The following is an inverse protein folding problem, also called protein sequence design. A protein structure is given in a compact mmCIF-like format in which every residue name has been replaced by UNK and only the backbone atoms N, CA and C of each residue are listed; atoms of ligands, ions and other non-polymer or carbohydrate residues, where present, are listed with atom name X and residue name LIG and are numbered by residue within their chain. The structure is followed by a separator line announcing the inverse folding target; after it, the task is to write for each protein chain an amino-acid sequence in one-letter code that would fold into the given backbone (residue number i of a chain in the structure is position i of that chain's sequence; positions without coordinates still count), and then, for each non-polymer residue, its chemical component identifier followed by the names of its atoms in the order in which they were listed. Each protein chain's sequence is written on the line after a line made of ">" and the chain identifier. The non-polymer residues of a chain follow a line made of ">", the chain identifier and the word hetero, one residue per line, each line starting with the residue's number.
data_IF_511866095719
#
_entry.id   IF_511866095719
#
_cell.length_a   1.000
_cell.length_b   1.000
_cell.length_c   1.000
_cell.angle_alpha   90.00
_cell.angle_beta   90.00
_cell.angle_gamma   90.00
#
_symmetry.space_group_name_H-M   'P 1'
#
loop_
_entity.id
_entity.type
_entity.pdbx_description
1 polymer ?
#
# COMPACT_ATOMS: atom_id res chain seq x y z
N UNK A 1 27.85 0.65 -10.92
CA UNK A 1 27.16 1.91 -9.49
C UNK A 1 28.06 1.89 -9.01
N UNK A 2 29.03 3.12 -8.95
CA UNK A 2 29.86 3.83 -7.30
C UNK A 2 29.17 4.26 -6.51
N UNK A 3 29.22 3.59 -5.65
CA UNK A 3 28.20 4.44 -4.19
C UNK A 3 29.47 5.32 -3.72
N UNK A 4 29.24 6.65 -3.52
CA UNK A 4 29.98 7.29 -2.51
C UNK A 4 29.15 7.48 -1.72
N UNK A 5 30.21 7.03 -0.60
CA UNK A 5 30.25 7.66 1.03
C UNK A 5 30.41 8.36 1.91
N UNK A 6 29.55 9.31 2.68
CA UNK A 6 29.57 10.01 3.42
C UNK A 6 29.91 9.43 4.61
N UNK A 7 30.92 10.47 5.58
CA UNK A 7 30.77 9.87 6.93
C UNK A 7 29.80 11.18 7.90
N UNK A 8 29.50 10.48 8.62
CA UNK A 8 28.10 10.64 9.60
C UNK A 8 28.63 11.03 10.47
N UNK A 9 28.61 12.12 11.34
CA UNK A 9 28.72 12.37 12.73
C UNK A 9 28.13 11.94 13.74
N UNK A 10 28.60 11.31 14.94
CA UNK A 10 28.07 10.91 15.70
C UNK A 10 26.51 11.50 16.76
N UNK A 11 26.70 12.60 16.08
CA UNK A 11 25.53 13.66 16.86
C UNK A 11 23.94 13.07 15.84
N UNK A 12 24.16 12.74 14.62
CA UNK A 12 23.17 12.67 13.85
C UNK A 12 22.88 10.72 13.74
N UNK A 13 23.80 10.27 14.12
CA UNK A 13 23.54 8.79 14.65
C UNK A 13 22.09 8.55 15.45
N UNK A 14 22.14 9.28 16.69
CA UNK A 14 21.33 9.12 17.81
C UNK A 14 19.88 9.45 17.07
N UNK A 15 19.45 10.03 15.78
CA UNK A 15 17.65 10.44 15.30
C UNK A 15 17.80 9.07 14.53
N UNK A 16 18.86 8.05 14.04
CA UNK A 16 18.68 7.09 13.49
C UNK A 16 17.79 5.91 13.96
N UNK A 17 17.89 6.14 15.50
CA UNK A 17 17.20 5.27 16.35
C UNK A 17 15.68 5.36 16.68
N UNK A 18 15.84 6.85 16.75
CA UNK A 18 13.60 7.14 16.48
C UNK A 18 13.04 6.45 14.65
N UNK A 19 13.68 7.11 13.80
CA UNK A 19 13.60 6.88 12.43
C UNK A 19 13.52 5.36 12.36
N UNK A 20 14.01 4.09 12.99
CA UNK A 20 14.28 2.69 12.73
C UNK A 20 13.26 2.66 13.74
N UNK A 21 12.91 3.23 14.97
CA UNK A 21 11.57 2.28 15.36
C UNK A 21 10.20 2.66 14.48
N UNK A 22 10.11 4.33 14.13
CA UNK A 22 9.32 4.44 13.37
C UNK A 22 8.76 3.10 11.78
N UNK A 23 9.97 3.18 11.14
CA UNK A 23 9.81 2.26 10.07
C UNK A 23 9.57 0.82 10.63
N UNK A 24 9.80 0.44 11.64
CA UNK A 24 9.69 -0.89 12.81
C UNK A 24 7.93 -0.84 12.62
N UNK A 25 7.32 0.05 13.44
CA UNK A 25 6.18 0.02 13.63
C UNK A 25 5.41 0.02 12.27
N UNK A 26 5.78 1.09 11.15
CA UNK A 26 4.81 0.90 9.91
C UNK A 26 5.11 -0.39 9.10
N UNK A 27 6.09 -1.21 9.31
CA UNK A 27 6.62 -2.66 9.05
C UNK A 27 5.88 -3.13 9.43
N UNK A 28 5.00 -3.01 10.78
CA UNK A 28 4.16 -4.53 11.88
C UNK A 28 3.10 -3.96 11.59
N UNK A 29 2.34 -2.89 10.93
CA UNK A 29 0.90 -2.26 11.18
C UNK A 29 0.82 -2.40 9.21
N UNK A 30 2.11 -2.92 8.22
CA UNK A 30 2.24 -3.43 7.07
C UNK A 30 1.56 -4.85 7.03
N UNK A 31 2.34 -5.73 7.46
CA UNK A 31 2.10 -6.98 8.03
C UNK A 31 0.88 -7.43 8.59
N UNK A 32 0.88 -6.92 9.03
CA UNK A 32 -1.07 -7.30 9.89
C UNK A 32 -1.96 -6.49 8.87
N UNK A 33 -1.83 -5.53 8.64
CA UNK A 33 -2.93 -5.66 7.03
C UNK A 33 -2.85 -6.30 6.00
N UNK A 34 -1.83 -7.13 5.73
CA UNK A 34 -1.13 -8.13 4.55
C UNK A 34 -2.10 -8.86 4.89
N UNK A 35 -2.05 -9.76 5.84
CA UNK A 35 -2.72 -10.80 6.83
C UNK A 35 -4.19 -10.81 6.68
N UNK A 36 -4.91 -9.89 6.95
CA UNK A 36 -6.34 -9.15 7.03
C UNK A 36 -6.64 -9.61 5.65
N UNK A 37 -6.06 -8.47 4.91
CA UNK A 37 -6.01 -8.48 3.32
C UNK A 37 -6.59 -9.69 2.43
N UNK A 38 -5.44 -10.54 3.13
CA UNK A 38 -5.68 -12.24 2.30
C UNK A 38 -6.58 -12.95 2.36
N UNK A 39 -6.87 -12.77 3.93
CA UNK A 39 -7.92 -13.45 4.57
C UNK A 39 -9.39 -13.02 3.99
N UNK A 40 -9.29 -11.77 3.76
CA UNK A 40 -10.26 -11.31 3.15
C UNK A 40 -10.75 -11.62 1.25
N UNK A 41 -9.43 -11.49 0.74
CA UNK A 41 -9.11 -12.09 -0.22
C UNK A 41 -9.92 -13.60 -0.83
N UNK A 42 -9.37 -14.41 -0.16
CA UNK A 42 -9.66 -15.66 0.15
C UNK A 42 -11.17 -16.19 0.02
N UNK A 43 -11.90 -15.16 1.37
CA UNK A 43 -13.53 -15.19 1.13
C UNK A 43 -13.87 -15.09 0.07
N UNK A 44 -13.38 -13.35 -0.48
CA UNK A 44 -13.74 -13.12 -1.83
C UNK A 44 -13.61 -14.12 -2.66
N UNK A 45 -12.86 -14.69 -2.99
CA UNK A 45 -12.57 -15.68 -4.01
C UNK A 45 -13.19 -16.85 -4.34
N UNK A 46 -13.00 -17.28 -3.37
CA UNK A 46 -13.58 -18.39 -2.79
C UNK A 46 -15.21 -18.92 -2.89
N UNK A 47 -15.97 -17.56 -2.92
CA UNK A 47 -17.55 -17.59 -3.31
C UNK A 47 -17.97 -16.78 -4.59
N UNK A 48 -18.38 -17.79 -5.42
CA UNK A 48 -18.40 -17.89 -6.76
C UNK A 48 -19.87 -16.67 -7.30
N UNK A 49 -20.78 -16.34 -6.29
CA UNK A 49 -21.77 -15.04 -6.27
C UNK A 49 -21.13 -13.98 -5.82
N UNK A 50 -20.09 -13.62 -4.79
CA UNK A 50 -19.56 -12.67 -4.08
C UNK A 50 -18.82 -11.82 -4.97
N UNK A 51 -17.99 -12.43 -6.30
CA UNK A 51 -17.07 -12.10 -7.24
C UNK A 51 -17.77 -11.22 -7.94
N UNK A 52 -18.60 -11.28 -8.52
CA UNK A 52 -19.28 -10.42 -9.54
C UNK A 52 -20.05 -8.81 -8.85
N UNK A 53 -20.53 -9.54 -7.83
CA UNK A 53 -21.36 -8.60 -6.87
C UNK A 53 -20.16 -7.41 -5.95
N UNK A 54 -19.57 -7.74 -5.65
CA UNK A 54 -18.33 -6.86 -4.74
C UNK A 54 -16.98 -7.01 -5.28
N UNK A 55 -16.87 -6.85 -7.19
CA UNK A 55 -15.53 -6.82 -7.58
C UNK A 55 -15.13 -5.26 -6.79
N UNK A 56 -15.31 -4.31 -6.62
CA UNK A 56 -14.69 -3.05 -6.03
C UNK A 56 -14.03 -2.96 -4.71
N UNK A 57 -14.95 -4.32 -3.51
CA UNK A 57 -14.01 -4.59 -2.66
C UNK A 57 -12.86 -5.30 -2.79
N UNK A 58 -13.19 -6.59 -3.67
CA UNK A 58 -12.07 -7.25 -4.35
C UNK A 58 -11.01 -6.29 -4.96
N UNK A 59 -10.99 -5.20 -5.42
CA UNK A 59 -10.14 -4.11 -6.19
C UNK A 59 -9.43 -3.85 -4.99
N UNK A 60 -10.03 -3.28 -3.98
CA UNK A 60 -9.27 -2.38 -2.87
C UNK A 60 -8.29 -3.19 -2.05
N UNK A 61 -9.12 -4.23 -1.71
CA UNK A 61 -8.07 -5.39 -1.14
C UNK A 61 -6.52 -5.75 -1.63
N UNK A 62 -7.07 -5.68 -3.43
CA UNK A 62 -5.77 -5.43 -4.24
C UNK A 62 -5.02 -4.53 -4.14
N UNK A 63 -5.85 -3.55 -3.68
CA UNK A 63 -4.75 -2.38 -3.52
C UNK A 63 -3.97 -2.53 -2.58
N UNK A 64 -4.88 -2.43 -1.31
CA UNK A 64 -4.32 -3.14 -0.02
C UNK A 64 -3.20 -3.89 0.26
N UNK A 65 -3.47 -4.77 -0.50
CA UNK A 65 -2.20 -5.86 -0.24
C UNK A 65 -0.90 -5.14 -0.81
N UNK A 66 -0.65 -4.19 -2.13
CA UNK A 66 -0.39 -4.02 -3.12
C UNK A 66 0.50 -2.59 -2.21
N UNK A 67 0.17 -1.88 -1.36
CA UNK A 67 0.38 -0.98 -0.47
C UNK A 67 1.38 -1.61 0.64
N UNK A 68 0.81 -2.34 1.26
CA UNK A 68 1.07 -3.09 2.19
C UNK A 68 2.54 -3.86 2.01
N UNK A 69 2.69 -4.43 1.03
CA UNK A 69 3.75 -5.47 0.45
C UNK A 69 5.19 -4.34 0.30
N UNK A 70 4.25 -3.02 -0.48
CA UNK A 70 4.87 -1.95 -0.69
C UNK A 70 6.17 -1.15 0.43
N UNK A 71 5.41 -1.15 1.70
CA UNK A 71 5.58 -0.87 2.99
C UNK A 71 6.43 -1.64 3.69
N UNK A 72 6.43 -2.93 3.42
CA UNK A 72 7.28 -3.87 3.98
C UNK A 72 8.37 -3.74 3.62
N UNK A 73 8.60 -3.89 1.66
CA UNK A 73 9.95 -3.70 1.06
C UNK A 73 10.54 -2.42 1.61
N UNK A 74 10.06 -1.25 1.41
CA UNK A 74 10.44 -0.11 1.65
C UNK A 74 10.94 0.03 3.01
N UNK A 75 10.27 -0.51 4.33
CA UNK A 75 11.11 -0.96 5.49
C UNK A 75 12.06 -1.54 5.49
N UNK A 76 12.03 -2.99 5.32
CA UNK A 76 12.71 -3.54 5.37
C UNK A 76 14.74 -2.67 4.79
N UNK A 77 14.42 -2.76 3.52
CA UNK A 77 15.17 -1.67 3.08
C UNK A 77 15.95 -1.23 3.79
N UNK A 78 15.40 0.03 4.37
CA UNK A 78 15.62 0.95 4.97
C UNK A 78 16.24 0.41 6.66
N UNK A 79 15.77 -0.32 7.26
CA UNK A 79 16.17 -1.06 8.21
C UNK A 79 17.41 -1.51 8.19
N UNK A 80 17.88 -2.39 7.09
CA UNK A 80 18.95 -2.59 6.80
C UNK A 80 20.12 -1.70 6.32
N UNK A 81 19.54 -0.85 5.87
CA UNK A 81 20.43 0.74 5.78
C UNK A 81 20.81 1.23 7.07
N UNK A 82 19.87 1.61 7.62
CA UNK A 82 20.17 2.59 8.96
C UNK A 82 21.12 0.98 10.18
N UNK A 83 20.91 0.26 10.15
CA UNK A 83 21.90 -0.60 10.93
C UNK A 83 22.89 -0.72 10.30
N UNK A 84 23.02 -0.77 8.92
CA UNK A 84 24.62 -0.85 8.60
C UNK A 84 25.05 0.48 8.51
N UNK A 85 24.64 1.21 8.22
CA UNK A 85 24.85 2.91 8.76
C UNK A 85 25.78 3.03 10.34
N UNK A 86 24.69 2.74 10.95
CA UNK A 86 25.39 2.96 12.48
C UNK A 86 26.24 2.00 13.07
N UNK A 87 26.25 0.96 11.91
CA UNK A 87 27.47 0.33 12.18
C UNK A 87 29.24 1.04 11.51
N UNK A 88 28.80 1.29 10.29
CA UNK A 88 29.81 1.50 9.61
C UNK A 88 29.89 3.07 9.64
N UNK A 89 29.17 4.19 10.20
CA UNK A 89 29.28 5.71 10.41
C UNK A 89 29.40 6.11 8.83
N UNK A 90 29.36 5.23 7.75
CA UNK A 90 28.78 5.86 6.57
C UNK A 90 27.77 5.43 5.82
N UNK A 91 27.42 6.50 5.32
CA UNK A 91 25.75 6.34 4.38
C UNK A 91 26.22 7.11 2.76
N UNK A 92 26.01 5.63 1.84
CA UNK A 92 26.16 5.93 0.70
C UNK A 92 25.48 6.47 -0.02
N UNK A 93 25.61 7.31 -0.67
CA UNK A 93 24.51 8.88 -1.60
C UNK A 93 24.38 8.37 -2.51
N UNK A 94 23.41 8.15 -2.89
CA UNK A 94 22.30 8.26 -4.77
C UNK A 94 22.20 9.06 -4.83
N UNK A 95 21.51 9.02 -5.85
CA UNK A 95 21.18 9.96 -6.68
C UNK A 95 19.28 9.91 -6.63
N UNK A 96 18.74 11.20 -6.52
CA UNK A 96 17.73 11.33 -7.03
C UNK A 96 17.09 10.32 -7.96
N UNK A 97 17.53 10.27 -8.95
CA UNK A 97 16.44 9.42 -10.13
C UNK A 97 17.14 8.00 -9.46
N UNK A 98 18.46 7.32 -9.10
CA UNK A 98 18.10 5.90 -8.81
C UNK A 98 17.47 5.64 -7.69
N UNK A 99 17.13 6.36 -6.46
CA UNK A 99 15.61 6.41 -5.51
C UNK A 99 15.01 6.39 -6.02
N UNK A 100 13.88 6.97 -7.07
CA UNK A 100 12.62 7.53 -8.00
C UNK A 100 12.45 6.09 -8.29
N UNK A 101 13.66 5.68 -9.48
CA UNK A 101 13.31 4.75 -9.73
C UNK A 101 13.46 2.98 -9.02
N UNK A 102 13.34 3.51 -7.74
CA UNK A 102 13.30 1.94 -6.58
C UNK A 102 11.22 1.51 -6.78
N UNK A 103 11.76 -0.67 -7.10
CA UNK A 103 10.73 -0.88 -7.34
C UNK A 103 9.75 -0.46 -6.07
N UNK A 104 10.13 -0.13 -4.52
CA UNK A 104 9.04 -0.34 -3.75
C UNK A 104 8.49 1.54 -3.77
N UNK A 105 8.90 2.10 -4.24
CA UNK A 105 8.00 4.08 -4.53
C UNK A 105 7.12 3.49 -5.83
N UNK A 106 7.42 2.62 -6.65
CA UNK A 106 6.42 2.67 -7.27
C UNK A 106 5.24 2.06 -7.07
N UNK A 107 5.83 0.62 -6.60
CA UNK A 107 4.60 -0.56 -5.81
C UNK A 107 3.68 0.39 -4.95
N UNK A 108 4.56 1.48 -3.93
CA UNK A 108 3.80 2.39 -3.50
C UNK A 108 3.00 3.27 -3.66
N UNK A 109 3.42 4.16 -4.40
CA UNK A 109 2.17 5.16 -5.79
C UNK A 109 1.68 4.50 -6.46
N UNK A 110 1.19 3.29 -6.80
CA UNK A 110 0.39 2.63 -7.22
C UNK A 110 -0.47 2.16 -6.23
N UNK A 111 -0.42 1.58 -5.47
CA UNK A 111 -1.20 1.35 -4.35
C UNK A 111 -1.83 2.76 -3.77
N UNK A 112 -1.34 4.02 -3.62
CA UNK A 112 -1.91 5.26 -2.79
C UNK A 112 -2.26 5.79 -3.91
N UNK A 113 -2.58 5.07 -5.33
CA UNK A 113 -3.52 5.81 -5.99
C UNK A 113 -5.10 4.80 -6.47
N UNK A 114 -4.90 3.48 -6.00
CA UNK A 114 -5.88 2.43 -6.49
C UNK A 114 -6.45 2.47 -5.31
N UNK A 115 -6.28 2.69 -3.82
CA UNK A 115 -7.42 3.08 -2.83
C UNK A 115 -7.95 3.99 -2.78
N UNK A 116 -7.72 5.37 -2.94
CA UNK A 116 -8.57 6.64 -3.95
C UNK A 116 -9.68 5.99 -4.40
N UNK A 117 -8.84 5.96 -5.66
CA UNK A 117 -9.93 5.70 -6.89
C UNK A 117 -10.96 4.58 -6.98
N UNK A 118 -10.33 3.37 -6.40
CA UNK A 118 -11.39 1.92 -5.67
C UNK A 118 -12.72 3.32 -4.68
N UNK A 119 -12.45 3.85 -3.68
CA UNK A 119 -13.31 4.40 -2.42
C UNK A 119 -14.34 5.46 -3.31
N UNK A 120 -13.49 6.12 -4.19
CA UNK A 120 -13.83 6.82 -4.96
C UNK A 120 -15.30 6.80 -6.16
N UNK A 121 -14.93 5.72 -6.56
CA UNK A 121 -16.01 4.80 -7.62
C UNK A 121 -17.22 4.14 -6.46
N UNK A 122 -16.44 3.71 -5.68
CA UNK A 122 -17.55 3.11 -4.55
C UNK A 122 -18.88 4.10 -4.04
N UNK A 123 -17.84 5.59 -3.90
CA UNK A 123 -18.89 6.66 -3.58
C UNK A 123 -19.66 7.08 -4.78
N UNK A 124 -19.26 6.99 -6.23
CA UNK A 124 -20.13 7.17 -7.04
C UNK A 124 -21.81 6.34 -6.88
N UNK A 125 -21.37 4.80 -7.11
CA UNK A 125 -21.99 3.79 -7.33
C UNK A 125 -23.06 4.02 -6.15
N UNK A 126 -22.74 4.69 -4.58
CA UNK A 126 -23.63 5.03 -3.81
C UNK A 126 -24.49 5.93 -3.77
N UNK A 127 -24.13 7.19 -4.70
CA UNK A 127 -24.49 8.73 -4.81
C UNK A 127 -25.91 7.98 -5.92
N UNK A 128 -25.32 6.90 -7.16
CA UNK A 128 -26.49 6.88 -8.14
C UNK A 128 -27.58 5.54 -7.42
N UNK A 129 -27.15 4.65 -6.90
CA UNK A 129 -28.44 4.41 -6.31
C UNK A 129 -29.39 5.28 -4.98
N UNK A 130 -28.86 5.87 -4.07
CA UNK A 130 -29.88 6.70 -3.84
C UNK A 130 -30.19 8.30 -4.67
N UNK A 131 -30.21 8.86 -5.73
CA UNK A 131 -30.65 9.83 -6.52
C UNK A 131 -31.13 9.07 -7.73
N UNK A 132 -30.66 7.98 -8.32
CA UNK A 132 -31.46 7.33 -9.21
C UNK A 132 -32.38 5.70 -8.70
N UNK A 133 -32.90 5.51 -7.87
CA UNK A 133 -33.33 4.22 -7.22
C UNK A 133 -33.76 3.30 -8.33
N UNK A 134 -35.04 4.10 -9.17
CA UNK A 134 -35.82 2.81 -10.17
C UNK A 134 -34.71 2.67 -11.20
N UNK A 135 -33.95 3.32 -11.78
CA UNK A 135 -32.87 3.29 -12.59
C UNK A 135 -31.70 2.32 -12.11
N UNK A 136 -31.29 2.39 -11.24
CA UNK A 136 -30.45 1.44 -10.56
C UNK A 136 -30.58 0.17 -10.79
N UNK A 137 -32.14 -0.11 -9.66
CA UNK A 137 -32.86 -1.24 -9.93
C UNK A 137 -33.21 -2.08 -11.37
N UNK A 138 -33.44 -1.69 -12.15
CA UNK A 138 -33.43 -1.69 -13.80
C UNK A 138 -32.68 -2.48 -13.82
N UNK A 139 -31.57 -1.23 -14.09
CA UNK A 139 -30.02 -1.53 -15.20
C UNK A 139 -28.50 -1.94 -14.43
N UNK A 140 -28.72 -1.53 -13.40
CA UNK A 140 -27.45 -1.96 -12.22
C UNK A 140 -27.79 -3.88 -11.16
N UNK A 141 -28.99 -3.71 -10.32
CA UNK A 141 -29.18 -5.06 -10.50
C UNK A 141 -30.09 -5.90 -10.82
N UNK A 142 -30.70 -5.40 -12.18
CA UNK A 142 -31.08 -5.96 -13.01
C UNK A 142 -32.50 -6.94 -11.92
N UNK A 143 -33.60 -6.16 -11.11
CA UNK A 143 -34.68 -7.19 -10.80
C UNK A 143 -35.40 -6.42 -11.50
N UNK A 144 -36.80 -6.93 -11.85
CA UNK A 144 -37.95 -6.35 -12.53
C UNK A 144 -38.76 -5.13 -11.28
N UNK A 145 -39.31 -4.44 -12.09
CA UNK A 145 -39.93 -3.54 -10.89
C UNK A 145 -41.75 -4.44 -10.63
N UNK A 146 -41.76 -4.76 -9.92
CA UNK A 146 -42.76 -5.30 -9.12
C UNK A 146 -43.49 -4.36 -8.61
#
# INVERSE_FOLDING_TARGET
>A
MFYEYVHVNASAVHGFEERVTYHTVNTTLGITCTIINLVLLGIFLGYKPFRTRYVLLIQLCIGDLIYSVAVILSGLHRIQLYSAAAHTLMLPVRTTGDCALEIWLQLKLIGDLLIPVTIFWMGVERFVAISFPLFYRMNVDGKPLK
#
